data_IF_523491806570
#
_entry.id   IF_523491806570
#
_cell.length_a   1.000
_cell.length_b   1.000
_cell.length_c   1.000
_cell.angle_alpha   90.00
_cell.angle_beta   90.00
_cell.angle_gamma   90.00
#
_symmetry.space_group_name_H-M   'P 1'
#
loop_
_entity.id
_entity.type
_entity.pdbx_description
1 polymer ?
#
# COMPACT_ATOMS: atom_id res chain seq x y z
N UNK A 1 -9.12 2.29 -9.12
CA UNK A 1 -10.29 3.43 -9.70
C UNK A 1 -11.02 3.32 -8.50
N UNK A 2 -11.80 2.44 -8.02
CA UNK A 2 -12.70 2.13 -6.44
C UNK A 2 -11.75 3.24 -5.40
N UNK A 3 -10.27 3.26 -5.17
CA UNK A 3 -9.54 4.24 -4.20
C UNK A 3 -10.08 5.62 -4.20
N UNK A 4 -9.66 5.84 -6.11
CA UNK A 4 -9.90 7.29 -6.56
C UNK A 4 -11.19 7.67 -6.02
N UNK A 5 -12.45 6.89 -6.72
CA UNK A 5 -13.85 7.34 -5.97
C UNK A 5 -13.83 7.73 -4.41
N UNK A 6 -13.53 6.62 -3.76
CA UNK A 6 -13.17 6.57 -2.40
C UNK A 6 -13.33 7.96 -2.10
N UNK A 7 -11.63 8.29 -1.91
CA UNK A 7 -11.06 9.82 -1.88
C UNK A 7 -11.62 10.79 -2.28
N UNK A 8 -12.24 10.99 -3.76
CA UNK A 8 -12.83 12.02 -3.90
C UNK A 8 -14.22 12.47 -2.88
N UNK A 9 -15.30 11.09 -2.74
CA UNK A 9 -15.85 11.20 -1.94
C UNK A 9 -15.88 11.58 -0.19
N UNK A 10 -14.79 10.96 0.17
CA UNK A 10 -14.38 11.48 1.46
C UNK A 10 -13.80 12.92 1.28
N UNK A 11 -13.01 13.18 0.41
CA UNK A 11 -12.80 14.73 0.69
C UNK A 11 -13.70 15.70 0.49
N UNK A 12 -14.56 15.61 -0.51
CA UNK A 12 -15.85 16.03 -0.54
C UNK A 12 -16.60 16.58 0.28
N UNK A 13 -17.10 15.44 0.74
CA UNK A 13 -17.90 14.85 2.57
C UNK A 13 -17.25 15.77 3.56
N UNK A 14 -16.07 15.94 4.02
CA UNK A 14 -15.17 16.36 4.47
C UNK A 14 -14.26 17.83 5.03
N UNK A 15 -14.61 17.86 3.60
CA UNK A 15 -14.17 19.12 3.02
C UNK A 15 -12.51 19.68 3.17
N UNK A 16 -11.49 18.03 3.11
CA UNK A 16 -10.74 17.82 3.10
C UNK A 16 -9.56 18.51 2.17
N UNK A 17 -8.38 19.40 2.73
CA UNK A 17 -7.69 20.17 1.69
C UNK A 17 -6.76 18.88 0.51
N UNK A 18 -7.09 18.45 -0.11
CA UNK A 18 -6.06 17.73 -0.95
C UNK A 18 -5.61 18.07 -2.23
N UNK A 19 -4.14 18.43 -1.90
CA UNK A 19 -3.64 18.58 -3.07
C UNK A 19 -3.55 17.95 -4.42
N UNK A 20 -3.40 18.54 -5.41
CA UNK A 20 -3.51 17.70 -6.43
C UNK A 20 -1.90 16.93 -6.28
N UNK A 21 -0.95 17.29 -6.12
CA UNK A 21 0.61 16.97 -5.84
C UNK A 21 0.28 15.37 -5.31
N UNK A 22 -0.14 15.67 -3.66
CA UNK A 22 -0.48 14.67 -2.67
C UNK A 22 -1.22 13.43 -3.03
N UNK A 23 -2.24 13.72 -4.38
CA UNK A 23 -3.21 13.10 -4.62
C UNK A 23 -2.23 11.72 -5.53
N UNK A 24 -1.69 12.79 -6.56
CA UNK A 24 -0.96 12.01 -7.79
C UNK A 24 -0.06 10.88 -6.88
N UNK A 25 0.91 11.43 -5.90
CA UNK A 25 1.79 11.18 -5.48
C UNK A 25 1.12 9.44 -4.34
N UNK A 26 0.33 10.08 -3.46
CA UNK A 26 -0.23 8.83 -2.69
C UNK A 26 -1.36 8.12 -3.90
N UNK A 27 -2.00 8.12 -4.64
CA UNK A 27 -2.11 7.01 -5.88
C UNK A 27 -1.69 6.00 -6.63
N UNK A 28 -0.35 6.92 -6.91
CA UNK A 28 0.60 6.54 -7.64
C UNK A 28 1.56 5.56 -6.91
N UNK A 29 1.79 5.72 -5.69
CA UNK A 29 2.56 5.12 -4.60
C UNK A 29 1.75 3.56 -4.69
N UNK A 30 0.33 3.84 -4.23
CA UNK A 30 -0.27 2.83 -4.19
C UNK A 30 -0.12 1.49 -4.95
N UNK A 31 -0.46 2.26 -6.35
CA UNK A 31 -0.66 1.52 -7.51
C UNK A 31 0.67 0.41 -7.79
N UNK A 32 1.65 1.19 -7.87
CA UNK A 32 3.39 1.16 -8.00
C UNK A 32 3.62 -0.29 -6.69
N UNK A 33 2.71 0.18 -5.11
CA UNK A 33 2.68 -0.90 -4.80
C UNK A 33 2.63 -1.94 -4.82
N UNK A 34 1.13 -1.91 -5.43
CA UNK A 34 0.09 -3.33 -5.51
C UNK A 34 1.00 -3.98 -7.12
N UNK A 35 1.21 -3.34 -7.69
CA UNK A 35 1.74 -3.82 -9.02
C UNK A 35 3.14 -4.69 -8.77
N UNK A 36 4.01 -4.29 -7.44
CA UNK A 36 5.69 -4.50 -7.73
C UNK A 36 5.75 -5.14 -6.33
N UNK A 37 5.48 -4.87 -5.33
CA UNK A 37 5.62 -5.21 -3.98
C UNK A 37 4.68 -6.37 -3.46
N UNK A 38 3.57 -6.17 -3.54
CA UNK A 38 2.90 -7.12 -3.26
C UNK A 38 2.42 -8.72 -4.37
N UNK A 39 3.69 -8.55 -4.70
CA UNK A 39 3.91 -9.82 -5.39
C UNK A 39 4.38 -10.76 -4.73
N UNK A 40 3.77 -11.87 -5.16
CA UNK A 40 4.51 -13.41 -3.56
C UNK A 40 6.01 -13.48 -3.62
N UNK A 41 6.33 -13.15 -5.14
CA UNK A 41 8.23 -13.55 -4.83
C UNK A 41 9.03 -12.41 -4.11
N UNK A 42 8.25 -11.09 -4.27
CA UNK A 42 8.95 -9.99 -3.33
C UNK A 42 8.50 -10.13 -1.83
N UNK A 43 7.54 -10.46 -1.52
CA UNK A 43 7.19 -10.92 -0.33
C UNK A 43 7.85 -11.73 0.19
N UNK A 44 8.45 -13.24 -0.43
CA UNK A 44 9.14 -13.87 -0.43
C UNK A 44 10.68 -13.90 -0.33
N UNK A 45 10.90 -12.90 -0.63
CA UNK A 45 12.19 -12.43 -0.69
C UNK A 45 12.91 -11.63 0.34
N UNK A 46 11.39 -10.54 0.76
CA UNK A 46 11.64 -9.92 2.07
C UNK A 46 11.68 -10.95 3.44
N UNK A 47 10.61 -11.79 3.02
CA UNK A 47 10.89 -12.90 3.88
C UNK A 47 12.06 -13.54 4.42
N UNK A 48 12.92 -13.87 3.95
CA UNK A 48 13.67 -14.69 3.44
C UNK A 48 15.11 -13.66 4.08
N UNK A 49 15.27 -12.73 3.81
CA UNK A 49 16.36 -11.16 4.02
C UNK A 49 15.88 -10.97 5.52
N UNK A 50 14.86 -10.81 6.04
CA UNK A 50 14.64 -10.65 7.34
C UNK A 50 14.56 -11.68 8.02
N UNK A 51 15.22 -12.81 7.66
CA UNK A 51 15.24 -14.10 8.55
C UNK A 51 13.79 -15.14 8.74
N UNK A 52 13.12 -14.95 8.73
CA UNK A 52 11.43 -15.55 8.66
C UNK A 52 11.52 -17.15 7.44
N UNK A 53 12.45 -16.92 6.73
CA UNK A 53 12.30 -18.38 5.67
C UNK A 53 11.63 -19.52 5.87
N UNK A 54 11.79 -20.09 6.51
CA UNK A 54 10.85 -21.30 7.07
C UNK A 54 9.19 -20.75 7.26
N UNK A 55 8.93 -19.48 7.36
CA UNK A 55 7.64 -19.21 7.58
C UNK A 55 7.08 -18.86 6.10
N UNK A 56 8.38 -18.38 5.69
CA UNK A 56 7.69 -17.92 3.93
C UNK A 56 7.82 -18.93 3.22
N UNK A 57 7.95 -21.03 3.55
CA UNK A 57 7.59 -21.71 3.08
C UNK A 57 5.80 -22.13 3.08
N UNK A 58 5.43 -21.70 4.53
CA UNK A 58 3.73 -21.47 4.46
C UNK A 58 3.16 -20.42 3.81
N UNK A 59 2.03 -21.12 2.86
CA UNK A 59 1.08 -20.39 2.14
C UNK A 59 0.58 -19.55 2.55
N UNK A 60 -0.10 -19.98 4.09
CA UNK A 60 -0.72 -18.41 4.91
C UNK A 60 0.16 -17.70 5.29
N UNK A 61 1.69 -17.99 5.27
CA UNK A 61 2.52 -17.07 6.56
C UNK A 61 3.11 -15.91 5.19
N UNK A 62 2.86 -16.72 4.15
CA UNK A 62 3.23 -15.52 3.18
C UNK A 62 2.15 -14.72 2.74
N UNK A 63 0.63 -14.95 2.57
CA UNK A 63 -0.63 -14.33 2.69
C UNK A 63 -0.68 -12.98 3.86
N UNK A 64 -0.01 -13.53 5.50
CA UNK A 64 -0.29 -12.35 6.17
C UNK A 64 0.80 -11.38 6.43
N UNK A 65 2.29 -11.53 5.63
CA UNK A 65 2.87 -10.80 5.70
C UNK A 65 2.40 -9.88 4.53
N UNK A 66 2.05 -10.26 2.78
CA UNK A 66 1.48 -9.72 2.28
C UNK A 66 0.61 -8.67 2.45
N UNK A 67 -0.49 -9.25 3.44
CA UNK A 67 -1.54 -8.04 3.70
C UNK A 67 -0.92 -7.32 5.17
N UNK A 68 0.23 -7.54 5.77
CA UNK A 68 0.68 -6.51 6.81
C UNK A 68 1.22 -5.09 5.74
N UNK A 69 2.27 -5.78 4.68
CA UNK A 69 3.22 -5.29 4.02
C UNK A 69 1.71 -4.35 2.90
N UNK A 70 0.70 -4.64 2.81
CA UNK A 70 -0.22 -3.65 1.85
C UNK A 70 -0.92 -2.57 3.01
N UNK A 71 -1.16 -3.41 4.10
CA UNK A 71 -1.80 -2.06 4.92
C UNK A 71 -0.89 -0.91 5.03
N UNK A 72 1.14 -1.34 5.16
CA UNK A 72 2.00 -0.74 5.41
C UNK A 72 1.82 0.05 4.28
N UNK A 73 1.91 0.10 3.28
CA UNK A 73 1.77 0.73 2.23
C UNK A 73 0.62 1.91 1.75
N UNK A 74 -0.55 1.43 2.19
CA UNK A 74 -1.79 2.27 2.63
C UNK A 74 -1.81 3.15 2.71
N UNK A 75 -1.42 3.54 4.68
CA UNK A 75 -0.75 3.99 5.27
C UNK A 75 0.44 4.99 4.66
N UNK A 76 1.64 4.95 3.66
CA UNK A 76 1.83 5.60 3.13
C UNK A 76 1.74 6.34 2.45
N UNK A 77 0.76 5.82 1.05
CA UNK A 77 -0.15 6.36 0.48
C UNK A 77 -0.78 7.97 1.28
N UNK A 78 -1.81 7.28 2.44
CA UNK A 78 -2.94 8.46 2.86
C UNK A 78 -1.69 9.31 3.60
N UNK A 79 -0.35 9.08 3.67
CA UNK A 79 0.77 10.22 4.44
C UNK A 79 1.00 11.28 3.27
N UNK A 80 1.17 10.67 2.08
CA UNK A 80 1.28 11.16 0.97
C UNK A 80 0.13 11.90 0.38
N UNK A 81 -0.74 11.60 0.25
CA UNK A 81 -1.96 11.96 0.11
C UNK A 81 -1.84 13.58 0.80
N UNK A 82 -1.61 13.89 2.05
CA UNK A 82 -1.75 15.16 2.92
C UNK A 82 -0.72 16.40 2.54
N UNK A 83 0.35 15.67 1.32
CA UNK A 83 1.19 16.36 1.18
C UNK A 83 0.80 17.61 -0.11
N UNK A 84 0.94 18.59 0.83
CA UNK A 84 -0.28 19.95 -0.16
C UNK A 84 0.69 20.33 -1.69
#
# INVERSE_FOLDING_TARGET
LVMAVMLAVTAGLLDLPVGWAGAVAGIGFSAVSHVLWDRRWPVKAWMVLTGSGEFAKNPQGRYSVDQAQHVFCLWVSALLITLV
#
